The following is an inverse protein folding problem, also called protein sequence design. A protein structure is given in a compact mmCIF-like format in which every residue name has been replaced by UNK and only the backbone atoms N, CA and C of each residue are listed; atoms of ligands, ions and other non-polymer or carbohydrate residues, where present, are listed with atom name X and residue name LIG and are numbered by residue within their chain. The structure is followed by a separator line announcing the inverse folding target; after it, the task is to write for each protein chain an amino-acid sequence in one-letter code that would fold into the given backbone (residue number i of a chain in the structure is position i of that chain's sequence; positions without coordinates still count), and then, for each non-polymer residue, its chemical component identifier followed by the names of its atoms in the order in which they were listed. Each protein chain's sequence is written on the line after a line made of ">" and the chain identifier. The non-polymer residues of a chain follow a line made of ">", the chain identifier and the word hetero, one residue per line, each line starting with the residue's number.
data_IF_214532027118
#
_entry.id   IF_214532027118
#
_cell.length_a   1.000
_cell.length_b   1.000
_cell.length_c   1.000
_cell.angle_alpha   90.00
_cell.angle_beta   90.00
_cell.angle_gamma   90.00
#
_symmetry.space_group_name_H-M   'P 1'
#
loop_
_entity.id
_entity.type
_entity.pdbx_description
1 polymer ?
#
# COMPACT_ATOMS: atom_id res chain seq x y z
N UNK A 1 -42.57 -32.33 -79.17
CA UNK A 1 -42.99 -32.15 -77.42
C UNK A 1 -41.47 -32.40 -76.76
N UNK A 2 -40.58 -30.70 -76.50
CA UNK A 2 -39.30 -31.02 -75.70
C UNK A 2 -39.80 -30.87 -74.52
N UNK A 3 -38.62 -31.59 -73.50
CA UNK A 3 -38.70 -32.07 -72.16
C UNK A 3 -37.61 -30.56 -71.68
N UNK A 4 -38.23 -30.13 -70.64
CA UNK A 4 -37.37 -29.07 -69.81
C UNK A 4 -36.50 -29.71 -68.70
N UNK A 5 -35.35 -29.67 -68.77
CA UNK A 5 -34.10 -30.05 -67.78
C UNK A 5 -33.82 -29.12 -66.57
N UNK A 6 -34.37 -28.72 -65.78
CA UNK A 6 -34.45 -27.75 -64.83
C UNK A 6 -32.80 -28.15 -64.17
N UNK A 7 -32.09 -27.25 -63.86
CA UNK A 7 -30.88 -27.23 -63.31
C UNK A 7 -30.78 -27.02 -62.11
N UNK A 8 -30.52 -28.54 -61.14
CA UNK A 8 -30.54 -27.93 -59.57
C UNK A 8 -28.96 -27.01 -59.11
N UNK A 9 -29.62 -26.24 -58.21
CA UNK A 9 -28.52 -24.99 -57.85
C UNK A 9 -27.53 -26.09 -56.93
N UNK A 10 -26.46 -25.84 -57.26
CA UNK A 10 -25.22 -26.70 -56.64
C UNK A 10 -24.93 -25.48 -55.15
N UNK A 11 -25.53 -26.06 -53.93
CA UNK A 11 -25.57 -25.60 -52.80
C UNK A 11 -23.94 -25.75 -52.49
N UNK A 12 -23.64 -24.61 -52.92
CA UNK A 12 -22.05 -24.52 -52.36
C UNK A 12 -21.92 -23.98 -50.49
N UNK A 13 -21.74 -25.63 -50.38
CA UNK A 13 -21.59 -25.47 -48.33
C UNK A 13 -20.14 -24.81 -48.37
N UNK A 14 -20.10 -23.30 -47.88
CA UNK A 14 -18.83 -22.74 -47.21
C UNK A 14 -18.73 -23.14 -46.00
N UNK A 15 -17.89 -24.07 -45.79
CA UNK A 15 -17.44 -25.02 -44.44
C UNK A 15 -16.53 -24.18 -43.93
N UNK A 16 -16.54 -22.55 -43.55
CA UNK A 16 -15.68 -22.24 -42.93
C UNK A 16 -15.12 -23.00 -42.05
N UNK A 17 -14.16 -23.55 -41.98
CA UNK A 17 -13.18 -24.17 -41.01
C UNK A 17 -12.93 -23.14 -40.00
N UNK A 18 -13.46 -22.91 -39.01
CA UNK A 18 -13.20 -22.27 -37.61
C UNK A 18 -12.04 -23.01 -37.26
N UNK A 19 -10.75 -22.62 -37.81
CA UNK A 19 -9.60 -22.32 -36.80
C UNK A 19 -9.67 -21.92 -35.87
N UNK A 20 -9.64 -22.54 -34.70
CA UNK A 20 -9.41 -22.06 -33.43
C UNK A 20 -8.14 -21.09 -33.34
N UNK A 21 -8.63 -19.50 -33.55
CA UNK A 21 -7.25 -18.42 -33.20
C UNK A 21 -6.47 -19.38 -31.65
N UNK A 22 -5.85 -19.96 -32.34
CA UNK A 22 -4.62 -20.17 -31.12
C UNK A 22 -4.17 -18.68 -30.48
N UNK A 23 -4.87 -17.98 -29.80
CA UNK A 23 -4.78 -17.02 -29.09
C UNK A 23 -3.02 -16.95 -28.67
N UNK A 24 -1.81 -16.66 -30.15
CA UNK A 24 -0.65 -16.23 -29.27
C UNK A 24 -0.63 -15.31 -28.29
N UNK A 25 -0.32 -15.80 -27.29
CA UNK A 25 0.09 -14.92 -25.80
C UNK A 25 0.82 -13.56 -27.26
N UNK A 26 0.04 -12.50 -26.60
CA UNK A 26 0.61 -11.37 -27.24
C UNK A 26 1.69 -11.57 -26.18
N UNK A 27 2.62 -10.88 -26.68
CA UNK A 27 3.96 -11.10 -25.94
C UNK A 27 3.77 -9.30 -25.23
N UNK A 28 3.95 -9.59 -23.98
CA UNK A 28 3.80 -8.43 -23.09
C UNK A 28 3.98 -7.19 -23.31
N UNK A 29 3.50 -5.78 -23.72
CA UNK A 29 3.60 -4.73 -24.22
C UNK A 29 4.97 -3.93 -23.86
N UNK A 30 5.38 -4.68 -22.41
CA UNK A 30 6.58 -4.11 -21.69
C UNK A 30 8.01 -4.91 -21.98
N UNK A 31 8.69 -5.10 -22.77
CA UNK A 31 9.62 -5.73 -22.53
C UNK A 31 10.51 -5.93 -21.51
N UNK A 32 10.80 -6.86 -20.55
CA UNK A 32 11.57 -7.45 -20.00
C UNK A 32 12.52 -6.22 -19.86
N UNK A 33 13.52 -5.18 -18.88
CA UNK A 33 13.70 -4.57 -18.53
C UNK A 33 15.52 -5.20 -17.94
N UNK A 34 16.39 -4.95 -18.30
CA UNK A 34 18.09 -5.25 -17.90
C UNK A 34 18.63 -4.28 -17.55
N UNK A 35 19.14 -4.25 -16.52
CA UNK A 35 19.69 -3.30 -16.13
C UNK A 35 21.44 -3.81 -15.66
N UNK A 36 22.26 -2.86 -15.72
CA UNK A 36 24.00 -3.63 -15.62
C UNK A 36 24.44 -3.02 -14.23
N UNK A 37 24.20 -1.74 -14.09
CA UNK A 37 24.41 -0.85 -13.00
C UNK A 37 23.13 -0.75 -11.74
N UNK A 38 21.93 -0.14 -12.30
CA UNK A 38 20.83 0.20 -11.83
C UNK A 38 19.34 -0.24 -12.14
N UNK A 39 18.54 -0.29 -11.32
CA UNK A 39 17.55 -0.42 -12.35
C UNK A 39 16.32 0.99 -11.47
N UNK A 40 15.61 1.70 -11.82
CA UNK A 40 14.26 2.35 -11.12
C UNK A 40 13.18 2.12 -12.25
N UNK A 41 12.29 1.38 -11.11
CA UNK A 41 11.13 0.84 -11.09
C UNK A 41 10.01 1.33 -10.31
N UNK A 42 8.83 2.06 -10.93
CA UNK A 42 7.50 2.42 -10.25
C UNK A 42 6.89 2.36 -11.35
N UNK A 43 5.52 2.45 -10.63
CA UNK A 43 4.17 2.49 -11.67
C UNK A 43 3.93 3.91 -12.68
N UNK A 44 4.27 4.80 -12.36
CA UNK A 44 4.66 5.98 -13.06
C UNK A 44 5.98 6.34 -13.83
N UNK A 45 5.60 6.45 -15.16
CA UNK A 45 7.14 7.06 -16.09
C UNK A 45 8.01 8.29 -16.01
N UNK A 46 7.07 9.08 -15.19
CA UNK A 46 7.57 10.13 -14.91
C UNK A 46 8.59 10.33 -13.28
N UNK A 47 7.81 9.32 -12.50
CA UNK A 47 8.30 8.88 -10.95
C UNK A 47 10.34 7.98 -11.28
N UNK A 48 9.61 7.17 -12.32
CA UNK A 48 10.74 5.99 -12.51
C UNK A 48 11.73 7.37 -12.43
N UNK A 49 11.49 8.27 -14.12
CA UNK A 49 12.45 8.94 -14.57
C UNK A 49 13.41 10.02 -13.38
N UNK A 50 12.86 9.98 -12.67
CA UNK A 50 13.55 10.85 -11.51
C UNK A 50 14.36 10.13 -10.51
N UNK A 51 14.31 8.94 -10.25
CA UNK A 51 15.33 7.48 -10.13
C UNK A 51 16.44 7.65 -10.57
N UNK A 52 15.99 7.39 -11.87
CA UNK A 52 17.19 7.55 -13.36
C UNK A 52 18.09 8.46 -12.94
N UNK A 53 17.73 10.00 -13.17
CA UNK A 53 18.51 11.17 -12.75
C UNK A 53 18.86 11.09 -11.57
N UNK A 54 18.69 10.82 -10.54
CA UNK A 54 19.17 10.28 -9.16
C UNK A 54 20.73 9.48 -9.56
N UNK A 55 20.45 8.78 -9.68
CA UNK A 55 21.26 7.66 -10.60
C UNK A 55 22.87 8.57 -10.98
N UNK A 56 22.39 8.92 -12.46
CA UNK A 56 22.96 10.02 -13.31
C UNK A 56 24.08 10.78 -12.53
N UNK A 57 22.92 11.11 -11.52
CA UNK A 57 23.73 12.54 -10.11
C UNK A 57 24.80 11.71 -9.46
N UNK A 58 24.51 10.57 -9.71
CA UNK A 58 25.83 9.74 -8.32
C UNK A 58 25.24 9.33 -6.92
N UNK A 59 24.11 9.29 -6.89
CA UNK A 59 23.04 8.71 -5.84
C UNK A 59 23.30 7.57 -5.91
N UNK A 60 22.72 6.75 -5.20
CA UNK A 60 22.48 5.46 -4.37
C UNK A 60 21.09 5.42 -4.91
N UNK A 61 21.04 4.18 -4.61
CA UNK A 61 19.67 3.38 -4.65
C UNK A 61 18.56 3.61 -3.57
N UNK A 62 19.04 4.36 -2.16
CA UNK A 62 17.91 4.93 -1.32
C UNK A 62 17.73 6.56 -2.21
N UNK A 63 18.66 7.29 -2.76
CA UNK A 63 18.65 8.49 -2.58
C UNK A 63 17.37 8.66 -4.06
N UNK A 64 17.81 7.54 -4.94
CA UNK A 64 16.71 7.70 -6.20
C UNK A 64 15.53 6.73 -5.62
N UNK A 65 15.65 6.02 -4.77
CA UNK A 65 14.16 5.80 -3.91
C UNK A 65 13.42 6.99 -3.32
N UNK A 66 14.11 7.34 -2.83
CA UNK A 66 13.10 9.12 -1.94
C UNK A 66 12.83 9.62 -2.96
N UNK A 67 13.61 9.93 -4.15
CA UNK A 67 13.38 10.93 -5.02
C UNK A 67 12.19 10.49 -6.01
N UNK A 68 11.82 9.01 -6.10
CA UNK A 68 10.81 8.38 -7.03
C UNK A 68 9.53 8.22 -6.02
N UNK A 69 9.34 7.87 -4.42
CA UNK A 69 8.64 8.28 -3.73
C UNK A 69 7.84 9.60 -3.68
N UNK A 70 9.37 11.11 -3.66
CA UNK A 70 8.62 12.53 -3.82
C UNK A 70 7.57 12.17 -5.00
N UNK A 71 8.48 12.54 -6.37
CA UNK A 71 7.65 12.31 -7.43
C UNK A 71 6.15 11.60 -7.50
N UNK A 72 6.23 10.27 -6.87
CA UNK A 72 4.66 9.74 -7.04
C UNK A 72 3.81 10.66 -6.40
N UNK A 73 4.29 10.71 -5.05
CA UNK A 73 3.50 11.39 -4.09
C UNK A 73 2.87 13.01 -4.57
N UNK A 74 3.54 13.69 -5.32
CA UNK A 74 3.63 14.75 -6.17
C UNK A 74 2.25 14.46 -7.30
N UNK A 75 2.73 13.32 -7.72
CA UNK A 75 1.73 12.97 -8.81
C UNK A 75 -0.06 12.23 -8.44
N UNK A 76 0.28 11.98 -7.11
CA UNK A 76 -1.24 11.37 -7.16
C UNK A 76 -1.20 10.20 -6.90
N UNK A 77 -0.16 9.22 -7.01
CA UNK A 77 -0.64 8.02 -7.44
C UNK A 77 -0.93 7.11 -6.18
N UNK A 78 -2.05 6.81 -5.59
CA UNK A 78 -2.45 6.21 -4.61
C UNK A 78 -1.92 6.44 -3.36
N UNK A 79 -0.57 6.95 -3.33
CA UNK A 79 0.54 7.47 -2.55
C UNK A 79 0.69 8.82 -2.59
N UNK A 80 0.85 9.50 -1.70
CA UNK A 80 0.60 10.98 -1.53
C UNK A 80 1.23 11.69 -0.43
N UNK A 81 1.93 12.79 -0.29
CA UNK A 81 2.35 13.70 1.12
C UNK A 81 2.13 13.04 2.53
N UNK A 82 0.36 13.12 2.35
CA UNK A 82 -0.16 12.66 3.48
C UNK A 82 -0.59 11.18 4.24
N UNK A 83 0.47 10.30 3.36
CA UNK A 83 0.75 8.82 3.14
C UNK A 83 1.26 8.34 4.17
N UNK A 84 2.10 6.88 4.26
CA UNK A 84 3.03 6.70 4.56
C UNK A 84 3.87 6.21 4.00
N UNK A 85 4.81 5.53 4.43
CA UNK A 85 6.33 5.00 3.61
C UNK A 85 6.32 3.73 4.27
N UNK A 86 6.66 2.57 3.76
CA UNK A 86 6.94 0.91 3.70
C UNK A 86 8.44 0.85 2.80
N UNK A 87 9.36 0.39 3.58
CA UNK A 87 10.49 -0.08 2.87
C UNK A 87 11.15 -1.12 3.83
N UNK A 88 12.43 -1.77 2.62
CA UNK A 88 13.19 -2.89 2.59
C UNK A 88 14.08 -2.40 2.12
N UNK A 89 15.47 -2.38 3.04
CA UNK A 89 16.74 -1.63 2.55
C UNK A 89 17.84 -2.51 2.37
N UNK A 90 18.54 -2.97 1.49
CA UNK A 90 19.28 -3.82 1.75
C UNK A 90 20.65 -3.19 2.05
N UNK A 91 21.46 -3.09 3.14
CA UNK A 91 22.27 -2.47 3.48
C UNK A 91 23.95 -3.30 3.07
N UNK A 92 24.89 -2.74 2.28
CA UNK A 92 25.59 -3.67 1.67
C UNK A 92 26.76 -3.64 2.34
N UNK A 93 27.15 -2.74 3.80
CA UNK A 93 28.12 -2.55 4.68
C UNK A 93 28.21 -3.42 6.07
N UNK A 94 26.61 -3.86 6.09
CA UNK A 94 26.27 -4.51 7.25
C UNK A 94 25.69 -6.18 7.04
N UNK A 95 25.78 -5.80 5.52
CA UNK A 95 24.57 -7.15 5.00
C UNK A 95 23.84 -7.98 5.56
N UNK A 96 22.47 -6.81 5.92
CA UNK A 96 21.43 -6.90 6.75
C UNK A 96 20.72 -6.04 5.58
N UNK A 97 19.19 -6.56 6.04
CA UNK A 97 17.87 -6.34 5.33
C UNK A 97 17.51 -5.08 6.46
N UNK A 98 17.30 -3.84 6.42
CA UNK A 98 16.52 -2.88 7.07
C UNK A 98 15.40 -2.80 6.63
N UNK A 99 14.00 -2.79 7.70
CA UNK A 99 13.11 -2.42 7.57
C UNK A 99 12.69 -0.97 7.83
N UNK A 100 11.72 -0.11 6.89
CA UNK A 100 11.35 1.20 7.39
C UNK A 100 9.66 1.28 8.10
N UNK A 101 9.76 1.49 8.94
CA UNK A 101 8.17 1.95 9.57
C UNK A 101 7.90 3.78 9.46
N UNK A 102 7.24 4.07 8.24
CA UNK A 102 6.63 5.39 8.81
C UNK A 102 5.00 5.24 8.45
N UNK A 103 4.75 4.27 9.02
CA UNK A 103 2.98 4.38 8.91
C UNK A 103 2.51 5.56 10.15
N UNK A 104 1.35 6.13 9.68
CA UNK A 104 0.79 7.34 10.29
C UNK A 104 0.15 6.48 11.72
N UNK A 105 0.08 7.20 12.71
CA UNK A 105 -0.71 6.79 14.03
C UNK A 105 -1.55 7.57 13.45
N UNK A 106 -3.17 7.29 14.96
CA UNK A 106 -4.65 7.85 14.68
C UNK A 106 -3.57 9.22 15.72
N UNK A 107 -4.35 10.69 15.98
CA UNK A 107 -4.53 11.51 16.80
C UNK A 107 -4.46 10.80 18.09
N UNK A 108 -4.23 11.51 19.25
CA UNK A 108 -4.51 10.72 20.36
C UNK A 108 -5.76 11.12 20.83
N UNK A 109 -6.49 12.18 20.34
CA UNK A 109 -8.52 12.69 20.78
C UNK A 109 -9.19 11.26 19.60
N UNK A 110 -8.45 11.00 18.72
CA UNK A 110 -9.44 9.73 18.19
C UNK A 110 -9.36 8.04 18.55
N UNK A 111 -10.38 8.53 19.60
CA UNK A 111 -10.80 7.42 20.94
C UNK A 111 -11.55 6.60 20.60
N UNK A 112 -12.22 5.11 20.74
CA UNK A 112 -12.97 4.64 20.30
C UNK A 112 -14.43 5.43 21.20
N UNK A 113 -14.41 5.93 22.19
CA UNK A 113 -15.54 7.14 23.65
C UNK A 113 -15.73 8.33 22.37
N UNK A 114 -14.66 8.84 21.62
CA UNK A 114 -15.10 10.05 20.73
C UNK A 114 -16.23 9.56 20.02
N UNK A 115 -15.72 8.77 18.87
CA UNK A 115 -16.60 7.97 17.84
C UNK A 115 -17.93 7.40 17.71
N UNK A 116 -17.87 6.49 19.66
CA UNK A 116 -19.35 6.19 20.01
C UNK A 116 -19.71 7.88 20.45
N UNK A 117 -19.78 8.46 20.80
CA UNK A 117 -20.14 9.85 21.29
C UNK A 117 -20.46 10.61 19.84
N UNK A 118 -20.22 9.99 18.60
CA UNK A 118 -20.64 10.87 17.47
C UNK A 118 -21.68 9.94 16.45
N UNK A 119 -22.18 8.38 17.41
CA UNK A 119 -22.86 7.64 16.53
C UNK A 119 -22.13 7.06 15.71
N UNK A 120 -20.97 6.66 15.55
CA UNK A 120 -19.79 6.07 15.24
C UNK A 120 -19.37 5.03 15.54
N UNK A 121 -19.91 3.47 14.42
CA UNK A 121 -18.59 2.43 15.24
C UNK A 121 -17.51 2.48 15.22
N UNK A 122 -16.99 3.16 14.04
CA UNK A 122 -15.18 3.26 13.50
C UNK A 122 -15.52 4.74 12.87
N UNK A 123 -14.10 4.74 12.97
CA UNK A 123 -13.74 6.25 11.96
C UNK A 123 -14.43 5.97 10.95
N UNK A 124 -14.41 7.26 10.19
CA UNK A 124 -14.96 7.62 8.70
C UNK A 124 -13.74 6.82 7.52
N UNK A 125 -14.11 6.71 6.70
CA UNK A 125 -13.49 5.83 5.32
C UNK A 125 -12.94 7.55 5.19
N UNK A 126 -13.20 8.80 5.62
CA UNK A 126 -12.98 9.43 4.50
C UNK A 126 -12.89 11.36 5.36
N UNK A 127 -12.04 12.05 5.38
CA UNK A 127 -12.37 13.34 5.18
C UNK A 127 -11.21 13.55 7.20
N UNK A 128 -11.69 14.68 7.46
CA UNK A 128 -10.45 14.89 8.70
C UNK A 128 -10.47 14.14 9.73
N UNK A 129 -11.82 13.58 9.97
CA UNK A 129 -11.76 12.57 11.28
C UNK A 129 -11.17 11.23 10.72
N UNK A 130 -10.86 10.52 9.56
CA UNK A 130 -10.04 9.45 9.19
C UNK A 130 -8.48 9.70 9.23
N UNK A 131 -8.27 10.95 9.34
CA UNK A 131 -6.65 11.61 8.96
C UNK A 131 -5.82 11.02 10.27
N UNK A 132 -4.66 10.05 9.73
CA UNK A 132 -3.57 9.89 10.72
C UNK A 132 -2.52 10.95 10.19
N UNK A 133 -1.35 10.75 11.18
CA UNK A 133 0.07 11.60 10.72
C UNK A 133 0.52 11.37 9.60
N UNK A 134 0.95 11.85 8.77
CA UNK A 134 1.13 12.04 7.59
C UNK A 134 3.10 11.27 7.36
N UNK A 135 3.19 9.85 7.63
CA UNK A 135 4.23 9.19 7.20
C UNK A 135 5.22 9.10 6.17
N UNK A 136 4.51 9.70 5.10
CA UNK A 136 5.38 9.89 3.93
C UNK A 136 6.88 10.83 3.83
N UNK A 137 6.26 12.13 4.56
CA UNK A 137 7.72 13.11 4.53
C UNK A 137 8.78 12.42 5.34
N UNK A 138 8.51 11.99 6.68
CA UNK A 138 9.16 11.31 8.04
C UNK A 138 10.08 10.01 7.33
N UNK A 139 9.13 9.02 6.29
CA UNK A 139 9.90 8.22 5.51
C UNK A 139 11.08 8.75 4.77
N UNK A 140 10.57 9.51 3.40
CA UNK A 140 11.52 10.44 2.91
C UNK A 140 13.15 10.56 3.53
N UNK A 141 12.71 11.88 4.43
CA UNK A 141 13.84 12.37 5.35
C UNK A 141 14.60 11.55 6.00
N UNK A 142 14.12 10.58 6.63
CA UNK A 142 15.02 9.10 7.68
C UNK A 142 15.54 8.71 6.41
N UNK A 143 15.18 8.17 5.55
CA UNK A 143 15.82 6.95 4.98
C UNK A 143 16.86 7.62 4.12
N UNK A 144 16.60 8.98 3.65
CA UNK A 144 17.79 9.75 2.66
C UNK A 144 19.05 10.22 4.05
N UNK A 145 18.56 10.72 5.29
CA UNK A 145 19.27 11.26 6.28
C UNK A 145 20.10 10.07 6.47
N UNK A 146 19.63 8.44 6.76
CA UNK A 146 20.46 7.25 7.50
C UNK A 146 21.14 6.75 6.26
N UNK A 147 20.92 6.87 5.13
CA UNK A 147 21.23 5.62 3.92
C UNK A 147 21.18 6.73 2.95
N UNK A 148 21.20 8.00 2.46
CA UNK A 148 21.11 8.49 1.27
C UNK A 148 22.71 8.80 1.46
N UNK A 149 23.15 9.56 0.34
CA UNK A 149 24.46 10.63 0.04
C UNK A 149 23.98 12.14 -0.73
N UNK A 150 22.76 12.18 -1.24
CA UNK A 150 22.69 13.41 -1.93
C UNK A 150 22.48 14.54 -0.52
N UNK A 151 22.01 15.49 -1.28
CA UNK A 151 20.88 16.30 -0.30
C UNK A 151 19.76 16.38 -0.63
N UNK A 152 19.02 17.13 0.34
CA UNK A 152 17.26 16.48 0.09
C UNK A 152 17.01 17.81 -1.20
N UNK A 153 18.29 19.17 -1.56
CA UNK A 153 17.50 19.50 -2.52
C UNK A 153 17.35 19.05 -3.49
N UNK A 154 18.74 18.44 -4.10
CA UNK A 154 18.66 17.08 -5.14
C UNK A 154 17.56 16.27 -5.57
N UNK A 155 17.51 15.64 -4.36
CA UNK A 155 16.77 14.33 -4.25
C UNK A 155 15.25 14.58 -3.91
N UNK A 156 14.34 16.00 -4.08
CA UNK A 156 13.70 16.75 -3.73
C UNK A 156 13.49 17.73 -5.63
N UNK A 157 14.32 18.19 -5.91
CA UNK A 157 14.37 18.43 -6.95
C UNK A 157 13.28 17.94 -8.05
N UNK A 158 13.14 16.71 -8.53
CA UNK A 158 12.09 16.03 -9.49
C UNK A 158 10.91 16.55 -9.47
N UNK A 159 10.18 16.28 -7.79
CA UNK A 159 8.97 16.23 -7.03
C UNK A 159 8.73 17.76 -7.09
N UNK A 160 9.81 18.90 -6.83
CA UNK A 160 9.75 20.53 -6.70
C UNK A 160 8.57 20.94 -8.04
N UNK A 161 9.75 20.15 -9.04
CA UNK A 161 9.50 21.01 -10.32
C UNK A 161 7.79 20.09 -10.72
N UNK A 162 7.68 19.10 -10.92
CA UNK A 162 6.68 18.39 -10.83
C UNK A 162 5.57 19.01 -9.81
N UNK A 163 5.77 19.63 -8.99
CA UNK A 163 4.54 20.67 -8.26
C UNK A 163 4.59 21.98 -8.77
N UNK A 164 5.27 22.43 -9.82
CA UNK A 164 5.22 23.23 -10.37
C UNK A 164 4.86 23.33 -11.74
N UNK A 165 4.34 22.09 -11.82
CA UNK A 165 3.57 21.96 -13.14
C UNK A 165 4.24 20.38 -13.75
N UNK A 166 3.39 19.22 -14.12
CA UNK A 166 3.19 18.11 -14.95
C UNK A 166 2.17 18.04 -16.08
N UNK A 167 2.14 17.42 -16.92
CA UNK A 167 1.28 17.19 -17.83
C UNK A 167 0.26 16.02 -17.28
N UNK A 168 -1.08 16.39 -16.20
CA UNK A 168 -1.73 14.76 -16.16
C UNK A 168 -2.12 14.11 -16.78
N UNK A 169 -1.41 12.85 -15.70
CA UNK A 169 -2.37 11.42 -16.74
C UNK A 169 -3.56 10.90 -16.44
N UNK A 170 -4.01 10.30 -17.38
CA UNK A 170 -5.42 9.91 -18.13
C UNK A 170 -5.98 9.18 -16.86
N UNK A 171 -5.28 8.26 -16.57
CA UNK A 171 -5.59 7.42 -15.05
C UNK A 171 -5.72 8.60 -13.84
N UNK A 172 -5.01 9.47 -13.46
CA UNK A 172 -5.57 9.96 -12.81
C UNK A 172 -6.75 10.87 -12.96
N UNK A 173 -6.47 11.96 -13.70
CA UNK A 173 -7.91 12.89 -14.37
C UNK A 173 -8.88 11.96 -14.15
N UNK A 174 -9.11 10.43 -14.82
CA UNK A 174 -9.99 9.80 -14.67
C UNK A 174 -10.47 9.48 -13.47
N UNK A 175 -10.00 9.13 -12.17
CA UNK A 175 -9.30 9.28 -10.83
C UNK A 175 -10.22 10.16 -10.25
N UNK A 176 -9.94 11.42 -10.53
CA UNK A 176 -10.50 13.13 -10.08
C UNK A 176 -12.02 12.82 -10.89
N UNK A 177 -12.47 12.60 -11.94
CA UNK A 177 -13.37 12.81 -12.20
C UNK A 177 -14.32 11.52 -11.64
N UNK A 178 -14.26 10.52 -11.38
CA UNK A 178 -15.25 9.86 -10.49
C UNK A 178 -15.33 10.24 -9.08
N UNK A 179 -14.23 10.61 -8.69
CA UNK A 179 -14.03 10.96 -6.36
C UNK A 179 -14.59 12.69 -6.98
N UNK A 180 -15.41 13.13 -8.13
CA UNK A 180 -15.38 14.70 -7.79
C UNK A 180 -16.32 14.98 -6.93
N UNK A 181 -17.98 14.17 -7.09
CA UNK A 181 -18.23 14.36 -5.95
C UNK A 181 -17.92 14.31 -4.55
N UNK A 182 -16.86 13.43 -3.84
CA UNK A 182 -16.89 13.32 -2.41
C UNK A 182 -15.62 14.42 -2.35
N UNK A 183 -15.04 14.71 -3.88
CA UNK A 183 -13.21 15.99 -3.14
C UNK A 183 -14.17 17.21 -2.98
N UNK A 184 -15.34 17.52 -3.80
CA UNK A 184 -15.99 18.89 -3.04
C UNK A 184 -16.01 18.86 -2.17
N UNK A 185 -16.55 17.99 -0.98
CA UNK A 185 -16.79 18.43 0.21
C UNK A 185 -16.37 18.52 1.14
N UNK A 186 -14.30 19.09 1.14
CA UNK A 186 -13.60 19.63 1.59
C UNK A 186 -12.71 20.52 0.23
N UNK A 187 -13.05 21.78 1.31
CA UNK A 187 -12.40 23.07 0.73
C UNK A 187 -11.39 23.05 0.09
N UNK A 188 -10.02 22.69 0.64
CA UNK A 188 -8.82 22.36 0.19
C UNK A 188 -8.65 21.23 -0.84
N UNK A 189 -9.40 20.06 -0.74
CA UNK A 189 -9.02 18.97 -1.79
C UNK A 189 -10.03 19.81 -3.01
N UNK A 190 -10.96 20.35 -2.78
CA UNK A 190 -11.87 21.11 -3.76
C UNK A 190 -10.71 21.86 -4.80
N UNK A 191 -10.22 22.89 -4.09
CA UNK A 191 -9.17 23.85 -4.35
C UNK A 191 -8.45 23.01 -5.38
N UNK A 192 -7.93 22.40 -4.69
CA UNK A 192 -6.61 21.79 -5.35
C UNK A 192 -6.57 20.82 -6.48
N UNK A 193 -8.04 19.73 -6.37
CA UNK A 193 -8.50 18.79 -7.65
C UNK A 193 -9.14 18.81 -8.64
N UNK A 194 -9.99 20.28 -8.16
CA UNK A 194 -10.99 20.72 -9.08
C UNK A 194 -11.22 22.03 -9.29
N UNK A 195 -10.13 22.86 -10.12
CA UNK A 195 -9.47 24.40 -10.21
C UNK A 195 -10.57 24.56 -11.18
N UNK A 196 -11.35 23.96 -11.93
CA UNK A 196 -11.77 24.30 -13.03
C UNK A 196 -13.27 24.78 -12.45
N UNK A 197 -14.39 25.39 -13.13
CA UNK A 197 -15.30 26.03 -13.15
C UNK A 197 -16.26 24.90 -13.52
N UNK A 198 -17.30 24.63 -12.08
CA UNK A 198 -18.05 23.82 -12.35
C UNK A 198 -17.82 22.59 -11.63
N UNK A 199 -16.62 22.87 -10.70
CA UNK A 199 -15.76 21.55 -10.04
C UNK A 199 -15.56 20.71 -11.00
N UNK A 200 -14.56 20.56 -11.95
CA UNK A 200 -13.84 20.01 -12.76
C UNK A 200 -12.26 19.37 -12.45
N UNK A 201 -12.17 18.57 -12.82
CA UNK A 201 -10.60 18.10 -12.55
C UNK A 201 -10.01 18.52 -14.10
N UNK A 202 -8.58 18.72 -14.09
CA UNK A 202 -7.69 18.59 -15.07
C UNK A 202 -8.11 17.46 -15.86
N UNK A 203 -7.75 17.57 -17.54
CA UNK A 203 -8.09 16.74 -18.02
C UNK A 203 -6.22 15.83 -18.47
N UNK A 204 -6.30 15.01 -19.14
CA UNK A 204 -5.29 14.07 -19.25
C UNK A 204 -4.30 15.04 -20.60
N UNK A 205 -3.09 15.44 -20.05
CA UNK A 205 -2.23 16.34 -21.02
C UNK A 205 -2.08 17.50 -20.67
N UNK A 206 -3.21 18.02 -19.40
CA UNK A 206 -3.28 19.37 -19.34
C UNK A 206 -2.05 19.39 -17.95
N UNK A 207 -1.28 21.04 -17.90
CA UNK A 207 -1.03 21.16 -16.68
C UNK A 207 -1.47 21.29 -15.76
N UNK A 208 -0.76 20.44 -14.67
CA UNK A 208 -1.43 20.69 -13.47
C UNK A 208 -0.35 20.73 -12.60
N UNK A 209 -0.79 22.48 -11.65
CA UNK A 209 -0.05 22.56 -10.72
C UNK A 209 -0.66 22.53 -9.41
N UNK A 210 0.67 22.56 -8.26
CA UNK A 210 0.25 21.93 -6.89
C UNK A 210 1.28 23.43 -6.28
N UNK A 211 0.91 24.93 -6.22
CA UNK A 211 1.80 25.55 -5.78
C UNK A 211 1.72 25.69 -4.28
N UNK A 212 1.09 25.21 -3.53
CA UNK A 212 1.15 24.64 -2.14
C UNK A 212 2.07 24.02 -1.73
N UNK A 213 2.18 22.85 -2.44
CA UNK A 213 2.93 21.72 -2.11
C UNK A 213 4.11 22.31 -2.65
N UNK A 214 4.29 22.86 -3.80
CA UNK A 214 5.89 23.17 -4.08
C UNK A 214 6.04 24.25 -2.85
N UNK A 215 5.58 25.12 -2.23
CA UNK A 215 6.10 26.24 -1.05
C UNK A 215 6.54 25.08 0.20
N UNK A 216 5.84 24.11 0.25
CA UNK A 216 6.07 22.93 1.47
C UNK A 216 7.35 22.19 1.25
N UNK A 217 7.62 21.41 0.06
CA UNK A 217 9.34 21.73 -0.44
C UNK A 217 9.77 22.57 -0.38
N UNK A 218 9.71 23.47 -1.06
CA UNK A 218 10.82 24.71 -1.06
C UNK A 218 11.18 25.09 0.71
N UNK A 219 10.05 24.78 1.27
CA UNK A 219 10.13 24.59 3.03
C UNK A 219 11.35 23.91 3.63
N UNK A 220 10.82 22.76 3.36
CA UNK A 220 12.26 21.87 3.99
C UNK A 220 13.15 22.08 2.83
N UNK A 221 13.58 22.27 1.83
CA UNK A 221 14.85 22.20 1.52
C UNK A 221 15.68 23.79 2.03
N UNK A 222 14.80 24.77 2.35
CA UNK A 222 15.71 25.86 2.64
C UNK A 222 16.07 25.60 4.55
N UNK A 223 15.29 24.72 5.30
CA UNK A 223 15.38 24.05 6.54
C UNK A 223 17.15 23.30 6.31
N UNK A 224 17.45 22.51 5.28
CA UNK A 224 18.07 21.44 5.28
C UNK A 224 19.34 22.26 5.27
N UNK A 225 19.32 23.63 4.16
CA UNK A 225 20.07 25.24 3.51
C UNK A 225 20.63 25.94 5.16
N UNK A 226 19.79 26.55 5.39
CA UNK A 226 20.16 26.98 6.57
C UNK A 226 20.84 25.88 7.89
N UNK A 227 20.27 24.87 8.17
CA UNK A 227 21.11 24.57 8.90
C UNK A 227 23.12 23.67 8.40
N UNK A 228 22.68 23.50 7.43
CA UNK A 228 24.27 23.12 6.48
C UNK A 228 24.79 24.63 6.46
N UNK A 229 24.26 25.77 6.46
CA UNK A 229 25.17 27.16 6.84
C UNK A 229 25.59 27.50 8.38
N UNK A 230 24.68 26.52 9.18
CA UNK A 230 24.92 27.03 10.50
C UNK A 230 25.71 26.14 10.96
N UNK A 231 26.67 24.81 10.36
CA UNK A 231 27.66 24.09 10.55
C UNK A 231 26.95 22.25 10.67
N UNK A 232 26.04 22.43 10.56
CA UNK A 232 25.67 21.32 10.89
C UNK A 232 26.19 19.99 9.66
N UNK A 233 26.00 18.51 9.68
CA UNK A 233 26.79 17.89 9.50
C UNK A 233 25.09 17.46 8.08
N UNK A 234 25.45 16.17 7.05
CA UNK A 234 24.31 16.83 6.03
C UNK A 234 23.05 15.45 6.70
N UNK A 235 23.48 14.85 7.43
CA UNK A 235 22.35 14.01 8.32
C UNK A 235 21.58 14.89 9.20
N UNK A 236 22.40 15.68 10.27
CA UNK A 236 21.45 16.53 11.18
C UNK A 236 20.78 17.57 10.61
N UNK A 237 21.60 18.13 8.99
CA UNK A 237 20.93 19.05 8.22
C UNK A 237 19.09 18.50 7.94
N UNK A 238 19.46 17.43 7.17
CA UNK A 238 18.03 16.40 6.97
C UNK A 238 17.16 16.63 8.28
N UNK A 239 17.74 15.97 9.34
CA UNK A 239 16.97 16.29 10.35
C UNK A 239 16.17 17.64 10.56
N UNK A 240 16.86 18.95 10.17
CA UNK A 240 16.23 20.13 10.43
C UNK A 240 15.07 20.12 9.63
N UNK A 241 14.77 19.92 8.24
CA UNK A 241 14.03 19.49 7.97
C UNK A 241 12.75 18.71 8.27
N UNK A 242 13.22 17.40 8.75
CA UNK A 242 11.76 16.71 9.91
C UNK A 242 11.34 17.38 10.66
N UNK A 243 11.77 17.87 11.64
CA UNK A 243 11.31 18.81 12.48
C UNK A 243 10.66 20.12 12.12
N UNK A 244 11.14 20.71 11.12
CA UNK A 244 10.48 21.87 10.69
C UNK A 244 8.86 21.46 9.70
N UNK A 245 8.99 19.94 9.84
CA UNK A 245 7.64 19.08 8.87
C UNK A 245 6.83 18.92 10.20
N UNK A 246 7.95 18.47 11.24
CA UNK A 246 6.68 17.91 12.33
C UNK A 246 6.51 18.72 13.73
N UNK A 247 7.59 19.92 13.82
CA UNK A 247 7.50 20.60 14.82
C UNK A 247 7.18 22.11 14.71
N UNK A 248 8.19 22.45 13.32
CA UNK A 248 7.71 23.31 12.88
C UNK A 248 6.44 24.29 12.90
N UNK A 249 6.62 25.70 11.79
CA UNK A 249 5.49 25.86 11.03
C UNK A 249 4.56 25.47 10.08
N UNK A 250 5.39 24.62 9.52
CA UNK A 250 4.63 23.15 8.51
C UNK A 250 3.39 21.90 9.38
N UNK A 251 4.01 22.04 10.59
CA UNK A 251 3.40 21.10 11.64
C UNK A 251 1.50 22.19 12.43
N UNK A 252 2.46 23.53 12.74
CA UNK A 252 1.02 24.49 12.88
C UNK A 252 0.07 24.57 11.71
N UNK A 253 0.41 24.79 10.69
CA UNK A 253 -0.27 24.82 9.33
C UNK A 253 -1.07 23.95 9.33
N UNK A 254 -0.65 22.72 9.22
CA UNK A 254 -1.11 21.28 8.71
C UNK A 254 -2.43 21.46 9.47
N UNK A 255 -1.90 21.09 11.31
CA UNK A 255 -3.21 21.12 12.54
C UNK A 255 -4.18 21.86 12.51
N UNK A 256 -3.75 23.55 12.14
CA UNK A 256 -4.57 24.39 12.06
C UNK A 256 -5.88 24.22 10.87
N UNK A 257 -5.15 23.46 9.93
CA UNK A 257 -6.38 23.33 8.56
C UNK A 257 -7.22 22.08 8.73
N UNK A 258 -6.36 20.99 9.31
CA UNK A 258 -7.51 19.80 9.72
C UNK A 258 -7.72 19.83 10.81
N UNK A 259 -8.11 20.50 12.01
CA UNK A 259 -9.02 21.41 12.99
C UNK A 259 -10.22 22.46 12.69
N UNK A 260 -10.02 23.12 11.90
CA UNK A 260 -10.70 24.17 11.36
C UNK A 260 -12.08 23.21 10.38
N UNK A 261 -11.35 21.98 9.53
CA UNK A 261 -12.47 20.93 9.17
C UNK A 261 -12.95 20.02 10.05
N UNK A 262 -12.88 20.13 11.19
CA UNK A 262 -13.46 19.04 12.63
C UNK A 262 -12.54 17.83 12.63
N UNK A 263 -10.98 17.94 12.13
CA UNK A 263 -10.11 16.90 12.52
C UNK A 263 -9.58 16.92 14.18
N UNK A 264 -8.74 15.95 14.47
CA UNK A 264 -8.60 15.49 15.78
C UNK A 264 -7.00 16.64 16.05
N UNK A 265 -6.32 16.35 15.34
CA UNK A 265 -4.88 16.59 15.20
C UNK A 265 -4.37 17.84 16.38
N UNK A 266 -3.23 17.70 17.09
CA UNK A 266 -2.36 18.42 17.77
C UNK A 266 -1.00 18.51 17.32
N UNK A 267 -0.79 19.48 17.83
CA UNK A 267 0.42 19.89 17.14
C UNK A 267 1.80 18.91 18.01
N UNK A 268 0.85 17.97 19.31
CA UNK A 268 1.86 17.50 20.12
C UNK A 268 1.72 15.99 19.13
N UNK A 269 0.87 15.64 18.57
CA UNK A 269 0.48 14.41 17.97
C UNK A 269 1.74 14.56 16.78
N UNK A 270 1.72 15.19 15.91
CA UNK A 270 3.26 15.26 14.97
C UNK A 270 4.35 15.26 15.38
N UNK A 271 4.77 15.77 16.77
CA UNK A 271 5.68 16.39 17.46
C UNK A 271 6.38 14.98 17.80
N UNK A 272 5.80 14.12 18.47
CA UNK A 272 5.79 12.52 19.57
C UNK A 272 5.89 11.76 18.04
N UNK A 273 5.32 11.75 17.21
CA UNK A 273 5.37 10.67 16.22
C UNK A 273 7.21 10.51 15.70
N UNK A 274 7.32 9.41 15.39
CA UNK A 274 8.76 9.04 14.27
C UNK A 274 8.90 7.96 13.61
N UNK A 275 9.33 7.61 12.87
CA UNK A 275 9.90 6.69 11.88
C UNK A 275 10.73 5.75 12.78
N UNK A 276 10.30 4.57 12.55
CA UNK A 276 10.98 3.47 13.15
C UNK A 276 11.58 2.61 12.03
N UNK A 277 13.05 2.43 12.56
CA UNK A 277 13.73 1.87 11.86
C UNK A 277 13.92 0.27 12.41
N UNK A 278 13.12 -0.85 11.64
CA UNK A 278 13.00 -2.28 12.35
C UNK A 278 13.84 -3.02 11.54
N UNK A 279 14.10 -4.40 12.35
CA UNK A 279 14.40 -5.54 11.84
C UNK A 279 13.38 -6.32 10.96
N UNK A 280 13.77 -6.84 10.02
CA UNK A 280 12.26 -7.38 8.92
C UNK A 280 12.13 -8.73 9.55
N UNK A 281 11.04 -9.13 9.32
CA UNK A 281 10.32 -11.11 9.59
C UNK A 281 11.49 -11.31 8.39
N UNK A 282 11.43 -12.69 8.26
CA UNK A 282 12.44 -13.40 7.26
C UNK A 282 11.75 -15.08 7.47
N UNK A 283 11.75 -15.94 6.23
CA UNK A 283 11.70 -17.53 6.06
C UNK A 283 12.85 -17.62 4.70
N UNK A 284 13.21 -18.98 4.83
CA UNK A 284 13.27 -19.58 3.41
C UNK A 284 12.89 -19.91 2.81
N UNK A 285 12.66 -19.68 1.51
CA UNK A 285 11.83 -20.47 0.59
C UNK A 285 12.78 -21.16 -0.57
N UNK A 286 13.22 -22.16 -0.63
CA UNK A 286 13.95 -23.29 -1.86
C UNK A 286 14.91 -22.70 -1.49
N UNK A 287 15.70 -22.56 -0.34
CA UNK A 287 16.76 -21.91 -0.43
C UNK A 287 16.92 -20.45 -0.83
N UNK A 288 16.22 -19.67 -0.67
CA UNK A 288 15.77 -18.15 -0.77
C UNK A 288 15.50 -17.45 0.24
N UNK A 289 16.65 -16.58 1.02
CA UNK A 289 16.24 -16.18 1.96
C UNK A 289 14.81 -14.69 1.36
N UNK A 290 13.62 -14.74 2.11
CA UNK A 290 12.64 -13.79 1.59
C UNK A 290 12.28 -12.53 3.65
N UNK A 291 12.73 -11.61 2.29
CA UNK A 291 12.45 -10.63 3.55
C UNK A 291 10.93 -9.68 3.69
N UNK A 292 9.95 -9.31 4.44
CA UNK A 292 8.92 -8.43 4.55
C UNK A 292 9.29 -7.97 6.09
N UNK A 293 8.28 -6.59 6.15
CA UNK A 293 7.98 -5.79 6.96
C UNK A 293 7.18 -6.67 8.09
N UNK A 294 6.96 -6.26 9.64
CA UNK A 294 6.46 -7.19 10.53
C UNK A 294 5.12 -7.36 10.34
N UNK A 295 4.06 -7.67 11.41
CA UNK A 295 2.69 -7.71 11.07
C UNK A 295 1.99 -7.01 10.99
N UNK A 296 2.10 -5.13 11.63
CA UNK A 296 1.91 -4.15 11.20
C UNK A 296 1.40 -3.85 9.27
N UNK A 297 2.24 -5.35 8.50
CA UNK A 297 1.69 -4.88 7.38
C UNK A 297 1.14 -6.17 6.71
N UNK A 298 0.87 -6.64 5.34
CA UNK A 298 0.58 -7.38 5.31
C UNK A 298 1.83 -8.85 4.72
N UNK A 299 3.28 -8.81 5.29
CA UNK A 299 4.45 -8.87 4.60
C UNK A 299 4.27 -10.22 5.19
N UNK A 300 4.17 -10.46 6.02
CA UNK A 300 4.02 -12.07 6.94
C UNK A 300 2.93 -13.08 6.22
N UNK A 301 1.88 -12.36 5.99
CA UNK A 301 1.41 -13.44 4.86
C UNK A 301 1.75 -13.94 3.74
N UNK A 302 2.94 -13.33 2.58
CA UNK A 302 3.48 -13.78 1.82
C UNK A 302 4.43 -14.82 3.04
N UNK A 303 5.21 -14.75 3.67
CA UNK A 303 5.80 -15.89 4.17
C UNK A 303 5.38 -17.05 4.80
N UNK A 304 4.43 -16.77 5.30
CA UNK A 304 3.21 -18.44 5.06
C UNK A 304 2.80 -18.69 4.10
N UNK A 305 2.69 -17.86 3.63
CA UNK A 305 1.86 -18.56 2.03
C UNK A 305 3.16 -19.35 1.37
N UNK A 306 4.35 -19.13 1.36
CA UNK A 306 5.24 -19.85 0.84
C UNK A 306 6.04 -20.70 1.65
N UNK A 307 5.95 -20.43 2.79
CA UNK A 307 6.21 -21.59 3.93
C UNK A 307 4.84 -23.09 3.72
N UNK A 308 3.65 -22.80 3.70
CA UNK A 308 3.06 -23.36 3.60
C UNK A 308 2.82 -24.21 1.90
N UNK A 309 3.26 -23.81 0.57
CA UNK A 309 3.76 -24.06 -0.37
C UNK A 309 4.57 -25.23 -0.41
N UNK A 310 5.69 -24.79 0.28
CA UNK A 310 7.11 -25.56 0.50
C UNK A 310 6.75 -26.91 0.47
N UNK A 311 5.66 -27.09 1.01
CA UNK A 311 5.33 -29.01 0.95
C UNK A 311 4.58 -29.22 -0.11
N UNK A 312 4.33 -28.68 -1.45
CA UNK A 312 4.46 -29.44 -2.73
C UNK A 312 5.23 -28.94 -3.58
N UNK A 313 4.90 -29.87 -4.68
CA UNK A 313 5.45 -29.65 -5.64
C UNK A 313 5.57 -29.44 -6.67
N UNK A 314 5.09 -27.90 -6.85
CA UNK A 314 4.84 -26.80 -7.73
C UNK A 314 4.99 -27.09 -9.02
N UNK A 315 6.41 -27.32 -9.29
CA UNK A 315 7.21 -27.41 -10.66
C UNK A 315 6.02 -29.02 -11.09
N UNK A 316 6.24 -29.75 -10.65
CA UNK A 316 5.12 -31.00 -11.37
C UNK A 316 3.66 -31.11 -11.62
N UNK A 317 2.97 -29.87 -10.69
CA UNK A 317 1.71 -29.24 -11.45
C UNK A 317 1.22 -28.65 -12.40
N UNK A 318 2.53 -28.17 -13.05
CA UNK A 318 2.86 -27.48 -14.16
C UNK A 318 2.53 -25.94 -13.75
N UNK A 319 3.12 -24.69 -14.48
CA UNK A 319 2.70 -23.48 -14.22
C UNK A 319 1.59 -23.31 -15.22
N UNK A 320 0.57 -22.08 -13.99
CA UNK A 320 -1.15 -22.09 -14.31
C UNK A 320 -1.81 -22.74 -14.96
N UNK A 321 -1.57 -24.14 -14.34
CA UNK A 321 -2.72 -25.42 -14.30
C UNK A 321 -3.42 -24.65 -13.55
N UNK A 322 -4.67 -25.67 -13.66
CA UNK A 322 -5.72 -25.74 -13.09
C UNK A 322 -5.32 -26.35 -11.05
N UNK A 323 -4.53 -27.44 -10.97
CA UNK A 323 -3.70 -27.58 -9.95
C UNK A 323 -3.06 -26.60 -8.97
N UNK A 324 -2.44 -26.08 -10.07
CA UNK A 324 -1.58 -24.95 -9.80
C UNK A 324 -2.06 -23.96 -8.95
N UNK A 325 -2.74 -23.67 -9.70
CA UNK A 325 -3.57 -22.39 -9.49
C UNK A 325 -4.56 -22.85 -8.03
N UNK A 326 -5.44 -23.62 -7.80
CA UNK A 326 -6.15 -24.72 -6.93
C UNK A 326 -5.29 -24.40 -5.13
N UNK A 327 -4.36 -25.33 -5.64
CA UNK A 327 -3.11 -24.84 -4.84
C UNK A 327 -2.57 -23.75 -4.10
N UNK A 328 -2.37 -23.02 -5.06
CA UNK A 328 -1.79 -21.52 -4.69
C UNK A 328 -2.96 -20.60 -3.94
N UNK A 329 -3.88 -20.71 -4.36
CA UNK A 329 -5.31 -19.81 -3.96
C UNK A 329 -5.58 -20.39 -2.50
N UNK A 330 -5.35 -21.58 -2.45
CA UNK A 330 -5.78 -22.54 -0.67
C UNK A 330 -4.91 -21.76 0.13
N UNK A 331 -3.54 -21.83 -0.80
CA UNK A 331 -2.47 -21.93 0.51
C UNK A 331 -2.55 -20.51 1.27
N UNK A 332 -3.00 -19.37 0.09
CA UNK A 332 -3.00 -17.80 0.45
C UNK A 332 -4.61 -17.15 1.33
N UNK A 333 -5.61 -18.64 1.56
CA UNK A 333 -6.89 -18.35 1.73
C UNK A 333 -6.42 -18.96 3.45
N UNK A 334 -5.84 -19.93 3.27
CA UNK A 334 -5.15 -19.94 4.92
C UNK A 334 -4.41 -18.94 5.56
N UNK A 335 -3.22 -18.35 4.81
CA UNK A 335 -2.16 -17.55 5.15
C UNK A 335 -3.23 -16.01 5.71
N UNK A 336 -4.68 -15.73 4.88
CA UNK A 336 -5.21 -15.03 5.15
C UNK A 336 -6.32 -15.02 6.10
N UNK A 337 -6.87 -16.04 6.47
CA UNK A 337 -7.66 -16.38 7.54
C UNK A 337 -6.77 -16.11 9.02
N UNK A 338 -5.40 -16.73 8.92
CA UNK A 338 -4.11 -16.28 9.96
C UNK A 338 -4.22 -14.53 9.79
N UNK A 339 -3.89 -14.15 9.10
CA UNK A 339 -3.86 -12.86 9.22
C UNK A 339 -4.90 -11.83 9.86
N UNK A 340 -6.30 -12.11 9.17
CA UNK A 340 -7.41 -11.41 9.94
C UNK A 340 -7.28 -11.69 11.05
N UNK A 341 -6.99 -12.97 11.76
CA UNK A 341 -7.40 -13.09 13.20
C UNK A 341 -6.09 -12.48 14.03
N UNK A 342 -4.94 -12.54 13.57
CA UNK A 342 -3.43 -12.25 14.50
C UNK A 342 -3.19 -10.68 14.32
N UNK A 343 -3.26 -10.52 13.20
CA UNK A 343 -1.93 -9.53 12.62
C UNK A 343 -2.71 -8.21 13.42
N UNK A 344 -2.06 -7.12 13.88
CA UNK A 344 -2.57 -6.05 14.61
C UNK A 344 -1.47 -5.28 14.45
N UNK A 345 -1.55 -3.90 15.24
CA UNK A 345 -0.11 -3.31 16.07
C UNK A 345 1.01 -3.61 16.63
N UNK A 346 1.88 -4.05 16.64
CA UNK A 346 3.31 -4.62 17.47
C UNK A 346 3.81 -4.19 18.07
N UNK A 347 3.14 -2.48 18.55
CA UNK A 347 3.98 -2.03 19.78
C UNK A 347 2.43 -1.67 20.53
N UNK A 348 1.32 -2.39 20.38
CA UNK A 348 0.49 -3.04 21.37
C UNK A 348 -0.13 -4.00 22.30
N UNK A 349 0.15 -4.44 23.05
CA UNK A 349 -0.36 -5.61 23.56
C UNK A 349 -1.97 -6.13 23.15
N UNK A 350 -1.76 -7.37 22.81
CA UNK A 350 -1.30 -8.44 23.04
C UNK A 350 0.05 -8.79 21.76
N UNK A 351 1.48 -9.55 22.17
CA UNK A 351 1.98 -9.67 21.55
C UNK A 351 1.23 -10.70 20.41
N UNK A 352 1.41 -10.34 18.81
CA UNK A 352 1.29 -11.10 17.85
C UNK A 352 2.05 -13.11 17.89
N UNK A 353 1.64 -13.95 17.46
CA UNK A 353 1.85 -15.04 17.61
C UNK A 353 2.94 -15.03 16.01
N UNK A 354 4.35 -14.46 16.31
CA UNK A 354 4.58 -14.15 15.03
C UNK A 354 5.89 -15.46 14.82
N UNK A 355 6.22 -15.73 15.38
CA UNK A 355 7.42 -16.62 15.46
C UNK A 355 6.46 -18.23 15.17
N UNK A 356 5.55 -18.34 15.78
CA UNK A 356 4.35 -19.66 15.61
C UNK A 356 4.36 -19.18 13.67
N UNK A 357 3.56 -18.71 13.91
CA UNK A 357 2.86 -18.04 12.25
C UNK A 357 3.94 -18.46 11.10
N UNK A 358 5.68 -18.01 11.25
CA UNK A 358 6.13 -18.21 10.53
C UNK A 358 7.28 -19.45 10.64
N UNK A 359 6.70 -20.18 11.93
CA UNK A 359 7.36 -21.66 11.98
C UNK A 359 6.78 -22.43 10.37
N UNK A 360 8.10 -23.34 9.88
CA UNK A 360 7.52 -24.69 9.06
C UNK A 360 6.69 -25.81 9.37
N UNK A 361 6.71 -25.90 10.50
CA UNK A 361 5.80 -27.12 11.27
C UNK A 361 4.36 -26.57 11.19
N UNK A 362 4.31 -25.39 11.78
CA UNK A 362 3.33 -24.89 12.07
C UNK A 362 2.50 -24.45 10.15
N UNK A 363 3.52 -24.38 9.51
CA UNK A 363 2.63 -24.42 7.76
C UNK A 363 2.78 -26.06 7.20
N UNK A 364 3.70 -27.24 7.34
CA UNK A 364 3.70 -28.45 7.45
C UNK A 364 2.37 -28.56 8.22
N UNK A 365 1.38 -28.32 9.09
CA UNK A 365 -0.31 -28.52 9.06
C UNK A 365 -0.98 -27.71 8.66
N UNK A 366 -0.69 -26.65 8.62
CA UNK A 366 -1.72 -26.42 7.70
C UNK A 366 -1.42 -26.47 6.09
N UNK A 367 -0.38 -27.03 5.56
CA UNK A 367 -0.67 -28.10 4.35
C UNK A 367 -1.56 -28.81 4.46
N UNK A 368 -1.53 -29.58 5.10
CA UNK A 368 -2.46 -30.97 5.63
C UNK A 368 -4.04 -30.55 5.26
N UNK A 369 -4.35 -28.94 5.89
CA UNK A 369 -5.68 -28.52 5.40
C UNK A 369 -6.30 -28.17 3.60
N UNK A 370 -4.95 -28.13 3.03
CA UNK A 370 -5.54 -28.57 1.55
C UNK A 370 -5.79 -29.55 0.98
N UNK A 371 -7.73 -29.16 0.36
CA UNK A 371 -8.11 -29.94 -0.29
C UNK A 371 -8.10 -30.29 -2.10
N UNK A 372 -7.62 -31.14 -2.55
CA UNK A 372 -7.53 -31.44 -3.99
C UNK A 372 -8.63 -31.19 -5.11
N UNK A 373 -10.00 -31.01 -4.00
CA UNK A 373 -10.91 -31.38 -4.79
C UNK A 373 -11.70 -30.20 -4.85
N UNK A 374 -11.24 -29.28 -3.81
CA UNK A 374 -12.71 -28.00 -3.39
C UNK A 374 -11.94 -26.88 -2.65
N UNK A 375 -11.98 -26.05 -2.82
CA UNK A 375 -12.10 -25.05 -1.49
C UNK A 375 -12.96 -24.71 -0.80
N UNK A 376 -12.56 -24.62 0.53
CA UNK A 376 -13.23 -24.18 1.76
C UNK A 376 -13.39 -22.30 2.24
N UNK A 377 -14.27 -21.80 1.43
CA UNK A 377 -14.37 -20.36 1.83
C UNK A 377 -14.63 -19.51 3.04
N UNK A 378 -14.52 -20.50 3.75
CA UNK A 378 -14.63 -20.37 5.52
C UNK A 378 -13.38 -20.86 6.00
N UNK A 379 -12.62 -20.99 5.97
CA UNK A 379 -11.28 -21.47 6.57
C UNK A 379 -10.82 -20.51 7.68
N UNK A 380 -11.18 -21.26 8.84
CA UNK A 380 -10.50 -21.35 10.08
C UNK A 380 -8.97 -20.29 10.10
N UNK A 381 -9.03 -19.56 10.91
CA UNK A 381 -7.68 -19.11 11.54
C UNK A 381 -7.03 -20.43 12.04
N UNK A 382 -6.06 -21.04 11.92
CA UNK A 382 -5.02 -21.71 13.10
C UNK A 382 -4.71 -21.77 14.51
N UNK A 383 -4.22 -22.49 15.17
CA UNK A 383 -3.76 -22.30 16.50
C UNK A 383 -1.85 -22.41 16.36
N UNK A 384 -1.02 -20.88 15.95
CA UNK A 384 0.37 -20.80 15.18
C UNK A 384 1.23 -20.95 17.18
N UNK A 385 0.72 -20.45 18.17
CA UNK A 385 0.98 -20.43 19.41
C UNK A 385 1.55 -21.68 20.31
N UNK A 386 0.91 -22.87 19.60
CA UNK A 386 1.43 -24.41 19.82
C UNK A 386 2.88 -24.26 19.32
N UNK A 387 3.04 -23.41 18.29
CA UNK A 387 4.23 -23.82 17.58
C UNK A 387 5.57 -22.92 17.78
N UNK A 388 5.46 -21.86 18.77
CA UNK A 388 6.42 -20.83 19.41
C UNK A 388 6.36 -21.46 21.11
N UNK A 389 5.21 -22.39 21.42
CA UNK A 389 5.57 -23.09 23.15
C UNK A 389 4.41 -22.22 23.92
N UNK A 390 3.80 -21.19 23.51
CA UNK A 390 2.88 -20.65 24.33
C UNK A 390 1.22 -21.02 23.98
N UNK A 391 0.76 -20.63 25.50
CA UNK A 391 -0.62 -20.87 25.23
C UNK A 391 -1.56 -19.42 24.35
N UNK A 392 -2.48 -20.39 23.69
CA UNK A 392 -3.46 -19.64 22.70
C UNK A 392 -4.46 -18.69 23.32
N UNK A 393 -4.08 -17.41 23.62
CA UNK A 393 -5.29 -16.62 24.04
C UNK A 393 -6.58 -16.74 23.68
N UNK A 394 -7.01 -17.27 22.74
CA UNK A 394 -7.98 -17.03 21.63
C UNK A 394 -8.46 -18.51 21.47
N UNK A 395 -8.11 -19.47 21.76
CA UNK A 395 -9.09 -20.73 21.63
C UNK A 395 -10.43 -20.60 21.78
N UNK A 396 -11.00 -20.34 22.81
CA UNK A 396 -12.64 -20.05 22.64
C UNK A 396 -13.23 -19.28 21.26
N UNK A 397 -12.43 -18.26 20.91
CA UNK A 397 -12.78 -17.40 19.53
C UNK A 397 -13.03 -18.22 18.52
N UNK A 398 -11.34 -19.50 18.19
CA UNK A 398 -11.06 -20.30 17.09
C UNK A 398 -12.23 -20.69 17.04
N UNK A 399 -12.39 -21.98 18.24
CA UNK A 399 -13.54 -23.02 18.16
C UNK A 399 -15.25 -22.14 17.56
N UNK A 400 -15.53 -20.95 18.29
CA UNK A 400 -16.31 -20.08 17.37
C UNK A 400 -16.71 -19.80 16.24
N UNK A 401 -15.59 -19.75 15.71
CA UNK A 401 -15.54 -19.04 14.21
C UNK A 401 -16.50 -19.26 13.01
N UNK A 402 -16.82 -20.08 13.00
CA UNK A 402 -18.16 -21.05 12.29
C UNK A 402 -19.80 -20.46 12.62
N UNK A 403 -19.62 -20.40 13.99
CA UNK A 403 -20.94 -20.04 14.85
C UNK A 403 -21.45 -18.47 13.75
N UNK A 404 -23.01 -18.38 13.65
CA UNK A 404 -23.67 -17.47 12.55
C UNK A 404 -23.02 -16.07 14.05
N UNK A 405 -22.53 -15.16 13.06
CA UNK A 405 -21.95 -13.99 13.98
C UNK A 405 -23.64 -13.18 14.17
N UNK A 406 -23.53 -12.37 15.49
CA UNK A 406 -24.94 -11.50 16.37
C UNK A 406 -24.41 -10.61 15.00
N UNK A 407 -25.45 -10.11 13.89
CA UNK A 407 -25.51 -8.79 13.32
C UNK A 407 -25.31 -7.59 14.36
N UNK A 408 -24.31 -6.84 14.19
CA UNK A 408 -24.52 -5.57 15.29
C UNK A 408 -25.40 -4.84 15.09
N UNK A 409 -26.28 -4.20 16.07
CA UNK A 409 -27.13 -3.19 15.95
C UNK A 409 -26.82 -1.94 14.70
N UNK A 410 -27.59 -2.30 13.80
CA UNK A 410 -27.22 -1.40 12.99
C UNK A 410 -27.49 0.45 13.17
N UNK A 411 -26.18 0.34 13.54
CA UNK A 411 -26.78 1.89 14.03
C UNK A 411 -27.03 2.84 12.67
N UNK A 412 -28.01 3.40 12.76
CA UNK A 412 -28.66 4.26 11.11
C UNK A 412 -28.21 5.26 11.22
N UNK A 413 -26.78 5.17 10.52
CA UNK A 413 -26.33 6.87 9.38
C UNK A 413 -26.65 5.92 8.30
N UNK A 414 -27.21 6.95 7.21
CA UNK A 414 -27.37 6.60 5.99
C UNK A 414 -26.18 6.28 5.30
N UNK A 415 -26.15 4.68 4.81
CA UNK A 415 -24.90 4.53 4.21
C UNK A 415 -25.08 5.69 2.88
N UNK A 416 -24.18 5.57 2.60
CA UNK A 416 -23.35 6.67 1.69
C UNK A 416 -23.00 5.19 0.24
N UNK A 417 -24.51 5.31 -0.56
CA UNK A 417 -24.11 4.18 -1.51
C UNK A 417 -22.40 4.11 -2.26
N UNK A 418 -21.54 3.14 -1.42
CA UNK A 418 -20.36 3.17 -2.34
C UNK A 418 -20.82 1.93 -3.38
N UNK A 419 -20.76 2.53 -4.26
CA UNK A 419 -20.65 1.27 -5.95
C UNK A 419 -19.41 0.68 -5.24
N UNK A 420 -18.84 0.63 -4.59
CA UNK A 420 -17.61 0.07 -4.52
C UNK A 420 -17.11 -1.65 -3.47
N UNK A 421 -17.47 -2.92 -4.35
CA UNK A 421 -16.90 -3.94 -3.89
C UNK A 421 -15.79 -4.30 -2.95
N UNK A 422 -15.48 -3.06 -1.63
CA UNK A 422 -14.43 -3.40 -0.76
C UNK A 422 -15.89 -3.40 0.36
N UNK A 423 -16.53 -4.46 0.14
CA UNK A 423 -17.26 -5.34 1.37
C UNK A 423 -16.26 -5.88 1.88
N UNK A 424 -14.71 -6.22 1.95
CA UNK A 424 -14.33 -7.38 2.64
C UNK A 424 -13.91 -7.07 4.17
N UNK A 425 -13.96 -5.70 5.16
CA UNK A 425 -14.31 -5.54 6.06
C UNK A 425 -15.57 -5.46 6.68
N UNK A 426 -16.54 -6.51 6.64
CA UNK A 426 -17.82 -6.80 7.46
C UNK A 426 -17.28 -6.44 8.89
N UNK A 427 -18.60 -5.27 9.31
CA UNK A 427 -18.12 -4.58 10.82
C UNK A 427 -18.37 -5.87 11.72
N UNK A 428 -18.82 -7.02 11.35
CA UNK A 428 -18.16 -8.12 12.63
C UNK A 428 -17.41 -8.70 12.91
N UNK A 429 -16.37 -8.25 12.38
CA UNK A 429 -15.00 -8.88 12.51
C UNK A 429 -14.20 -7.78 13.47
N UNK A 430 -14.61 -6.47 13.26
CA UNK A 430 -14.19 -5.22 14.75
C UNK A 430 -14.18 -5.75 15.83
N UNK A 431 -15.86 -6.16 15.99
CA UNK A 431 -16.61 -6.27 16.90
C UNK A 431 -16.18 -7.60 17.80
N UNK A 432 -15.72 -8.57 16.99
CA UNK A 432 -14.92 -9.90 17.99
C UNK A 432 -13.96 -9.97 18.32
N UNK A 433 -12.56 -8.56 18.10
CA UNK A 433 -11.68 -9.37 19.10
C UNK A 433 -11.79 -8.35 20.49
N UNK A 434 -11.10 -9.29 21.84
CA UNK A 434 -10.85 -8.10 22.72
C UNK A 434 -10.04 -7.25 22.55
N UNK A 435 -10.48 -6.45 23.40
CA UNK A 435 -9.66 -5.43 23.39
C UNK A 435 -8.65 -5.79 24.86
#
# INVERSE_FOLDING_TARGET
>A
MPSTIFPTPLLVVLLVAAMPAVATAQSTQKPPLHGQEWMAVTGKPLAATAGAKIFLSGGNAVDAACAMIAAAATMWDVLHWGGETQALIWNPHTKKVIGINALGVAPAGATPEFFRSKGMAYPPAYGPLAAVTPGTPGGILTMLAEYGRLSLAEVLAPALRMAEGYPMEGQTAGYIDRERERLRQWPDSRRVMLPKEGDKGPEAGEIFRQPDLAAMLGKLIEAEKNARAAGKNRKEAIYAAYDRFYKGDIARELVAAVRAQGGLFTEADLAHWQVHIEEPVKTSYRDVDVYKLTVWTQGPVLLQTLNILENFDLKAMGYNSTKYIHTLYQAMNLAYADRDFYYGDPYFPPEEPLLGLLSKDYAMSRAKELSPLRNDPKVAPGDPYAFQGTKNPYVDLIKRWHEPKKKAPSTGGTPVASNNTDTFFEESFYAARPR
#
